data_IF_949048279081
#
_entry.id   IF_949048279081
#
_cell.length_a   1.000
_cell.length_b   1.000
_cell.length_c   1.000
_cell.angle_alpha   90.00
_cell.angle_beta   90.00
_cell.angle_gamma   90.00
#
_symmetry.space_group_name_H-M   'P 1'
#
loop_
_entity.id
_entity.type
_entity.pdbx_description
1 polymer ?
#
# COMPACT_ATOMS: atom_id res chain seq x y z
N UNK A 1 -21.58 -6.03 -1.54
CA UNK A 1 -21.28 -4.84 -2.17
C UNK A 1 -20.81 -3.71 -1.10
N UNK A 2 -19.49 -3.90 -1.76
CA UNK A 2 -18.53 -2.72 -0.63
C UNK A 2 -19.47 -1.53 -0.57
N UNK A 3 -19.18 -0.65 0.57
CA UNK A 3 -20.05 0.61 0.85
C UNK A 3 -18.87 1.73 -0.30
N UNK A 4 -19.70 2.99 -0.32
CA UNK A 4 -18.62 3.95 -1.04
C UNK A 4 -17.83 4.31 -0.24
N UNK A 5 -18.21 4.35 0.74
CA UNK A 5 -16.63 4.60 1.97
C UNK A 5 -15.56 4.10 2.44
N UNK A 6 -15.91 2.41 1.78
CA UNK A 6 -14.65 1.44 1.77
C UNK A 6 -14.15 1.63 0.88
N UNK A 7 -14.93 1.83 -0.61
CA UNK A 7 -14.23 2.11 -1.52
C UNK A 7 -13.25 3.21 -1.40
N UNK A 8 -13.50 4.66 -1.05
CA UNK A 8 -12.85 6.19 -1.29
C UNK A 8 -11.61 5.57 -0.18
N UNK A 9 -11.92 4.83 0.75
CA UNK A 9 -10.64 4.82 1.73
C UNK A 9 -9.90 3.51 0.87
N UNK A 10 -10.04 2.83 0.35
CA UNK A 10 -9.48 1.67 -0.16
C UNK A 10 -8.75 2.45 -1.12
N UNK A 11 -9.28 3.19 -2.23
CA UNK A 11 -8.78 3.89 -3.42
C UNK A 11 -7.23 5.23 -2.95
N UNK A 12 -7.83 5.94 -1.38
CA UNK A 12 -6.88 7.01 -1.04
C UNK A 12 -5.79 5.79 -0.62
N UNK A 13 -6.00 4.88 0.36
CA UNK A 13 -4.35 4.35 0.76
C UNK A 13 -3.72 3.70 -0.46
N UNK A 14 -4.32 3.15 -1.55
CA UNK A 14 -3.72 2.77 -2.72
C UNK A 14 -3.19 4.24 -3.35
N UNK A 15 -3.45 5.58 -3.32
CA UNK A 15 -2.99 6.53 -4.04
C UNK A 15 -1.97 6.98 -2.88
N UNK A 16 -1.96 6.82 -2.01
CA UNK A 16 -1.09 7.46 -0.62
C UNK A 16 -0.03 6.72 -1.13
N UNK A 17 0.11 5.17 -1.07
CA UNK A 17 1.28 4.45 -1.27
C UNK A 17 1.93 4.55 -2.49
N UNK A 18 1.17 4.64 -3.68
CA UNK A 18 2.07 4.91 -5.16
C UNK A 18 2.88 6.59 -5.26
N UNK A 19 2.20 7.01 -4.24
CA UNK A 19 2.92 8.70 -4.35
C UNK A 19 3.95 8.58 -3.03
N UNK A 20 4.17 7.43 -1.88
CA UNK A 20 4.97 7.13 -1.63
C UNK A 20 6.13 6.40 -1.91
N UNK A 21 6.07 5.36 -2.46
CA UNK A 21 6.74 4.40 -3.20
C UNK A 21 7.22 5.06 -4.30
N UNK A 22 6.81 5.81 -5.05
CA UNK A 22 7.55 6.68 -6.30
C UNK A 22 8.47 7.74 -5.60
N UNK A 23 8.36 8.45 -4.45
CA UNK A 23 9.04 9.74 -3.88
C UNK A 23 10.20 8.55 -3.30
N UNK A 24 10.29 7.19 -2.60
CA UNK A 24 11.43 6.39 -1.79
C UNK A 24 11.68 5.70 -2.58
N UNK A 25 10.95 4.79 -3.48
CA UNK A 25 11.57 3.31 -3.77
C UNK A 25 13.05 4.23 -5.10
N UNK A 26 13.97 2.56 -5.23
CA UNK A 26 15.22 3.24 -6.24
C UNK A 26 14.95 3.02 -7.49
N UNK A 27 15.69 3.38 -8.18
CA UNK A 27 15.35 2.89 -9.70
C UNK A 27 15.66 1.71 -10.40
N UNK A 28 15.12 1.12 -11.56
CA UNK A 28 15.71 -0.19 -11.82
C UNK A 28 14.32 -0.79 -11.32
N UNK A 29 13.51 -0.52 -10.90
CA UNK A 29 12.51 -1.69 -10.04
C UNK A 29 10.92 -0.85 -9.80
N UNK A 30 10.00 -1.30 -10.76
CA UNK A 30 8.97 -0.79 -10.43
C UNK A 30 7.83 -1.36 -9.86
N UNK A 31 7.15 -0.40 -8.62
CA UNK A 31 6.61 -1.18 -7.84
C UNK A 31 5.19 -0.26 -8.18
N UNK A 32 4.21 -1.16 -8.15
CA UNK A 32 2.82 -0.39 -8.53
C UNK A 32 1.56 -0.78 -7.52
N UNK A 33 1.31 -0.05 -6.41
CA UNK A 33 -0.02 -0.32 -6.08
C UNK A 33 -1.24 -0.71 -6.84
N UNK A 34 -1.86 -1.60 -6.73
CA UNK A 34 -3.27 -2.26 -7.15
C UNK A 34 -4.23 -2.18 -6.54
N UNK A 35 -3.71 -2.71 -5.29
CA UNK A 35 -5.87 -2.49 -4.60
C UNK A 35 -5.24 -2.66 -2.90
N UNK A 36 -6.37 -2.53 -2.36
CA UNK A 36 -6.14 -2.34 -1.04
C UNK A 36 -7.10 -2.82 -0.41
N UNK A 37 -6.93 -3.91 0.70
CA UNK A 37 -8.16 -4.71 1.64
C UNK A 37 -7.96 -4.04 2.92
N UNK A 38 -9.05 -3.55 3.33
CA UNK A 38 -9.33 -3.21 4.92
C UNK A 38 -9.94 -4.47 5.51
N UNK A 39 -9.20 -3.99 6.65
CA UNK A 39 -10.23 -5.65 7.61
C UNK A 39 -11.70 -4.61 7.94
N UNK A 40 -12.81 -5.68 8.45
CA UNK A 40 -13.90 -4.92 8.69
C UNK A 40 -13.81 -3.94 10.03
N UNK A 41 -12.93 -4.26 11.11
CA UNK A 41 -12.63 -3.15 12.09
C UNK A 41 -11.88 -1.61 11.48
N UNK A 42 -11.34 -1.41 10.12
CA UNK A 42 -10.62 -0.69 9.93
C UNK A 42 -9.44 -0.68 10.41
N UNK A 43 -8.85 -1.51 11.53
CA UNK A 43 -7.97 -1.78 12.23
C UNK A 43 -6.30 -2.20 11.38
N UNK A 44 -6.35 -3.10 10.14
CA UNK A 44 -5.59 -2.93 9.16
C UNK A 44 -5.68 -3.15 7.68
N UNK A 45 -4.57 -3.09 6.98
CA UNK A 45 -5.02 -2.70 5.63
C UNK A 45 -3.92 -3.75 4.94
N UNK A 46 -4.15 -4.64 3.69
CA UNK A 46 -3.47 -5.07 3.02
C UNK A 46 -2.93 -4.14 1.76
N UNK A 47 -1.55 -3.97 1.06
CA UNK A 47 -1.87 -3.42 -0.40
C UNK A 47 -1.37 -4.37 -0.98
N UNK A 48 -1.76 -5.09 -1.78
CA UNK A 48 -0.84 -5.89 -2.70
C UNK A 48 -0.79 -4.72 -4.11
N UNK A 49 0.64 -5.19 -4.44
CA UNK A 49 1.38 -4.31 -5.46
C UNK A 49 1.96 -5.63 -6.54
N UNK A 50 2.25 -4.72 -8.03
CA UNK A 50 3.04 -5.99 -8.84
C UNK A 50 4.77 -5.01 -8.90
N UNK A 51 5.42 -6.10 -9.00
CA UNK A 51 6.75 -5.76 -9.10
C UNK A 51 7.02 -6.11 -10.58
N UNK A 52 7.76 -4.85 -11.03
CA UNK A 52 8.47 -5.33 -12.32
C UNK A 52 10.33 -4.71 -12.07
N UNK A 53 11.16 -5.99 -12.87
CA UNK A 53 11.55 -6.88 -13.12
C UNK A 53 10.15 -8.10 -12.52
N UNK A 54 10.05 -9.19 -12.60
CA UNK A 54 9.51 -10.09 -11.65
C UNK A 54 10.22 -10.69 -10.26
N UNK A 55 11.80 -10.78 -11.36
CA UNK A 55 12.52 -11.59 -10.27
C UNK A 55 13.28 -10.51 -9.26
N UNK A 56 12.49 -9.19 -9.55
CA UNK A 56 12.64 -8.37 -8.08
C UNK A 56 11.34 -8.36 -6.83
N UNK A 57 10.22 -9.30 -7.05
CA UNK A 57 9.60 -9.57 -6.15
C UNK A 57 9.90 -9.38 -4.85
N UNK A 58 10.55 -10.24 -4.24
CA UNK A 58 11.25 -10.63 -3.12
C UNK A 58 12.09 -9.38 -2.37
N UNK A 59 12.55 -8.42 -3.22
CA UNK A 59 13.72 -7.43 -2.63
C UNK A 59 12.75 -6.60 -2.58
N UNK A 60 11.74 -6.16 -3.71
CA UNK A 60 10.47 -4.89 -3.20
C UNK A 60 10.17 -5.41 -2.06
N UNK A 61 9.53 -5.93 -2.20
CA UNK A 61 8.85 -6.92 -0.50
C UNK A 61 9.74 -6.59 0.56
N UNK A 62 11.15 -6.84 0.65
CA UNK A 62 11.26 -6.20 1.82
C UNK A 62 11.87 -4.68 2.10
N UNK A 63 11.98 -4.51 1.05
CA UNK A 63 11.89 -2.72 0.85
C UNK A 63 10.26 -2.23 1.56
N UNK A 64 9.26 -2.61 1.13
CA UNK A 64 7.56 -2.18 1.26
C UNK A 64 7.61 -2.68 2.78
N UNK A 65 8.46 -3.79 3.24
CA UNK A 65 8.06 -4.15 4.90
C UNK A 65 9.05 -3.52 5.63
N UNK A 66 10.07 -2.75 5.31
CA UNK A 66 11.04 -1.47 6.20
C UNK A 66 10.23 -0.59 6.11
N UNK A 67 9.76 -0.31 5.11
CA UNK A 67 8.78 0.98 4.90
C UNK A 67 7.35 1.32 5.43
N UNK A 68 6.78 -0.38 6.03
CA UNK A 68 5.31 0.32 6.22
C UNK A 68 5.11 1.17 6.75
N UNK A 69 5.95 0.98 8.20
CA UNK A 69 5.61 1.67 9.36
C UNK A 69 5.94 3.52 8.66
N UNK A 70 7.17 3.75 8.17
CA UNK A 70 7.44 4.82 7.93
C UNK A 70 5.78 5.48 6.95
N UNK A 71 5.58 4.86 6.08
CA UNK A 71 4.73 5.26 5.31
C UNK A 71 3.19 5.68 6.08
N UNK A 72 2.73 4.59 7.17
CA UNK A 72 1.75 4.62 8.08
C UNK A 72 1.58 6.46 8.65
N UNK A 73 2.82 6.22 9.16
CA UNK A 73 3.18 7.81 9.57
C UNK A 73 3.15 8.88 8.77
N UNK A 74 3.56 8.94 7.55
CA UNK A 74 3.33 9.72 6.26
C UNK A 74 1.85 10.02 6.27
N UNK A 75 1.06 8.90 6.19
CA UNK A 75 -0.45 8.94 6.01
C UNK A 75 -1.23 9.96 7.42
N UNK A 76 -0.26 9.71 8.40
CA UNK A 76 -0.93 10.93 9.90
C UNK A 76 -0.95 11.96 9.46
N UNK A 77 0.05 12.06 8.50
CA UNK A 77 -0.15 13.88 8.19
C UNK A 77 -0.64 14.58 6.67
N UNK A 78 -1.28 12.90 6.51
CA UNK A 78 -1.46 13.72 4.95
C UNK A 78 -3.19 13.49 4.44
N UNK A 79 -3.90 12.76 5.22
CA UNK A 79 -4.86 11.80 5.43
C UNK A 79 -5.85 12.40 6.44
N UNK A 80 -7.41 12.07 6.70
CA UNK A 80 -8.12 12.37 7.19
C UNK A 80 -9.27 11.19 7.31
N UNK A 81 -8.70 9.89 7.23
CA UNK A 81 -8.83 8.64 7.71
C UNK A 81 -9.16 8.49 9.47
N UNK A 82 -10.36 8.30 10.04
CA UNK A 82 -10.32 8.17 11.45
C UNK A 82 -10.11 7.28 11.90
N UNK A 83 -9.60 6.51 11.40
CA UNK A 83 -8.96 5.32 11.73
C UNK A 83 -7.59 4.70 10.72
N UNK A 84 -6.49 4.88 11.31
CA UNK A 84 -5.15 4.68 10.86
C UNK A 84 -4.85 3.31 10.62
N UNK A 85 -5.27 2.50 9.88
CA UNK A 85 -5.06 1.30 9.54
C UNK A 85 -3.28 0.74 9.78
N UNK A 86 -2.79 -0.38 10.38
CA UNK A 86 -1.89 -0.99 10.33
C UNK A 86 -1.44 -1.34 8.80
N UNK A 87 -0.36 -1.15 8.45
CA UNK A 87 0.04 -1.64 6.94
C UNK A 87 0.46 -3.02 6.72
N UNK A 88 0.05 -3.30 5.67
CA UNK A 88 0.82 -5.06 5.35
C UNK A 88 0.61 -4.85 3.92
N UNK A 89 2.34 -5.14 3.35
CA UNK A 89 2.11 -5.02 1.54
C UNK A 89 2.14 -6.61 1.49
N UNK A 90 1.31 -6.70 0.33
CA UNK A 90 1.57 -8.65 -0.59
C UNK A 90 1.99 -8.18 -1.89
N UNK A 91 2.06 -9.35 -2.58
CA UNK A 91 2.55 -9.49 -3.80
C UNK A 91 1.56 -9.82 -4.45
N UNK A 92 0.78 -9.41 -5.60
CA UNK A 92 -0.34 -9.92 -6.21
C UNK A 92 -0.24 -10.82 -7.65
N UNK A 93 0.22 -11.66 -7.07
CA UNK A 93 0.68 -12.55 -8.11
C UNK A 93 -0.81 -12.95 -8.53
N UNK A 94 -0.90 -13.29 -10.04
CA UNK A 94 -1.93 -14.09 -10.97
C UNK A 94 -2.97 -13.41 -11.05
N UNK A 95 -2.68 -11.88 -10.91
CA UNK A 95 -4.05 -10.70 -11.03
C UNK A 95 -3.79 -10.04 -12.47
#
# INVERSE_FOLDING_TARGET
>A
MSSMRENKAESLIVELAAKYIAREAGRGTLITPLRADISPDRKNATIYVSVFPDDQGDHALAFLKRHKDLFRNSMKRTTRLAILPYITFELAYGE
#
